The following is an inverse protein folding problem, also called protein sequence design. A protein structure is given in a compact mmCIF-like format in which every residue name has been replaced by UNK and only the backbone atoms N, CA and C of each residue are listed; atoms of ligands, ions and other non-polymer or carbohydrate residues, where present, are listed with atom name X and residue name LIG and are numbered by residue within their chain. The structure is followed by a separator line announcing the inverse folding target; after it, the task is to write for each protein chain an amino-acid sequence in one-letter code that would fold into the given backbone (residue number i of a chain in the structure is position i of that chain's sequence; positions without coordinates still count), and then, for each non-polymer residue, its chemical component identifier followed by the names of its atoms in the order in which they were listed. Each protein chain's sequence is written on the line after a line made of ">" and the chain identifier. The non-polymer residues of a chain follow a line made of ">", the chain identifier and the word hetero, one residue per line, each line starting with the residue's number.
data_IF_898537737753
#
_entry.id   IF_898537737753
#
_cell.length_a   1.000
_cell.length_b   1.000
_cell.length_c   1.000
_cell.angle_alpha   90.00
_cell.angle_beta   90.00
_cell.angle_gamma   90.00
#
_symmetry.space_group_name_H-M   'P 1'
#
loop_
_entity.id
_entity.type
_entity.pdbx_description
1 polymer ?
#
# COMPACT_ATOMS: atom_id res chain seq x y z
N UNK A 1 16.69 -31.25 -13.64
CA UNK A 1 17.81 -30.83 -13.19
C UNK A 1 18.28 -29.33 -13.24
N UNK A 2 17.31 -28.53 -12.90
CA UNK A 2 18.13 -27.45 -12.16
C UNK A 2 18.20 -27.18 -10.91
N UNK A 3 20.19 -27.23 -11.40
CA UNK A 3 20.46 -26.60 -9.68
C UNK A 3 19.81 -25.71 -9.05
N UNK A 4 20.05 -26.28 -7.92
CA UNK A 4 19.63 -25.18 -6.82
C UNK A 4 20.89 -23.70 -6.58
N UNK A 5 20.65 -23.04 -7.53
CA UNK A 5 22.69 -22.17 -7.47
C UNK A 5 21.54 -21.13 -6.25
N UNK A 6 22.08 -21.92 -4.98
CA UNK A 6 21.86 -20.92 -3.77
C UNK A 6 23.31 -19.83 -4.05
N UNK A 7 22.28 -18.56 -4.12
CA UNK A 7 23.46 -17.58 -4.78
C UNK A 7 24.64 -17.62 -3.33
N UNK A 8 25.37 -17.27 -3.61
CA UNK A 8 26.45 -17.48 -2.49
C UNK A 8 26.58 -16.40 -1.05
N UNK A 9 26.31 -16.09 -0.31
CA UNK A 9 25.96 -14.93 0.62
C UNK A 9 26.72 -13.61 0.53
N UNK A 10 27.92 -13.90 -0.04
CA UNK A 10 28.91 -12.64 -0.79
C UNK A 10 28.25 -12.15 -2.01
N UNK A 11 27.90 -12.84 -2.71
CA UNK A 11 26.90 -12.14 -3.94
C UNK A 11 25.48 -11.43 -3.40
N UNK A 12 25.14 -12.19 -2.61
CA UNK A 12 23.74 -11.93 -1.70
C UNK A 12 23.98 -10.10 -1.16
N UNK A 13 25.60 -10.33 0.19
CA UNK A 13 25.66 -9.07 0.40
C UNK A 13 26.19 -8.07 -0.50
N UNK A 14 26.80 -8.04 -1.52
CA UNK A 14 27.69 -7.05 -2.20
C UNK A 14 26.41 -6.48 -3.13
N UNK A 15 25.50 -7.31 -3.90
CA UNK A 15 24.01 -7.02 -4.06
C UNK A 15 23.52 -5.71 -4.00
N UNK A 16 23.28 -6.14 -2.59
CA UNK A 16 22.53 -4.95 -1.66
C UNK A 16 23.44 -4.38 -0.83
N UNK A 17 24.76 -4.18 -1.20
CA UNK A 17 25.64 -3.16 -1.06
C UNK A 17 26.12 -2.09 -2.46
N UNK A 18 25.34 -2.92 -3.62
CA UNK A 18 26.05 -2.49 -4.69
C UNK A 18 26.33 -1.04 -5.09
N UNK A 19 25.83 -0.30 -4.21
CA UNK A 19 25.79 0.86 -4.92
C UNK A 19 27.18 1.39 -4.11
N UNK A 20 27.59 1.15 -2.72
CA UNK A 20 28.55 1.51 -1.93
C UNK A 20 29.77 0.89 -2.82
N UNK A 21 29.52 -0.27 -3.19
CA UNK A 21 30.98 -1.50 -3.55
C UNK A 21 31.03 -0.43 -4.75
N UNK A 22 30.39 0.20 -5.85
CA UNK A 22 30.26 0.65 -7.32
C UNK A 22 30.75 1.90 -6.81
N UNK A 23 30.84 2.83 -5.79
CA UNK A 23 31.65 3.74 -5.96
C UNK A 23 32.97 4.00 -5.41
N UNK A 24 33.18 2.53 -4.38
CA UNK A 24 34.37 2.66 -4.12
C UNK A 24 35.26 2.15 -5.74
N UNK A 25 34.73 1.09 -6.08
CA UNK A 25 35.54 0.90 -7.50
C UNK A 25 35.78 2.14 -8.11
N UNK A 26 35.03 2.54 -8.45
CA UNK A 26 34.87 3.97 -9.22
C UNK A 26 36.49 5.04 -8.41
N UNK A 27 35.89 5.39 -7.53
CA UNK A 27 37.21 5.64 -6.68
C UNK A 27 38.14 5.25 -6.83
N UNK A 28 38.77 4.01 -6.28
CA UNK A 28 39.66 3.64 -6.67
C UNK A 28 40.16 3.72 -7.85
N UNK A 29 39.38 3.30 -8.98
CA UNK A 29 39.91 3.61 -10.46
C UNK A 29 40.54 4.49 -10.16
N UNK A 30 39.64 6.21 -9.88
CA UNK A 30 40.10 7.49 -10.06
C UNK A 30 41.51 7.24 -9.57
N UNK A 31 41.89 6.99 -8.50
CA UNK A 31 43.02 7.67 -7.55
C UNK A 31 44.42 6.70 -8.57
N UNK A 32 43.66 5.78 -8.57
CA UNK A 32 44.77 4.89 -9.57
C UNK A 32 45.49 5.84 -10.97
N UNK A 33 44.56 6.04 -11.41
CA UNK A 33 44.01 6.67 -12.65
C UNK A 33 45.06 8.19 -12.59
N UNK A 34 45.08 8.25 -11.61
CA UNK A 34 45.84 9.82 -11.08
C UNK A 34 47.08 9.92 -10.90
N UNK A 35 47.23 9.10 -10.38
CA UNK A 35 49.02 8.08 -9.86
C UNK A 35 49.56 7.64 -11.30
N UNK A 36 48.84 7.13 -11.88
CA UNK A 36 49.56 6.59 -13.41
C UNK A 36 50.06 8.38 -14.00
N UNK A 37 48.93 9.20 -14.14
CA UNK A 37 49.38 10.24 -15.03
C UNK A 37 50.60 11.07 -14.12
N UNK A 38 50.49 10.93 -13.06
CA UNK A 38 51.56 11.39 -12.13
C UNK A 38 53.03 11.18 -12.30
N UNK A 39 52.83 9.91 -12.35
CA UNK A 39 54.07 9.12 -12.59
C UNK A 39 54.63 9.11 -14.19
N UNK A 40 53.41 9.40 -14.98
CA UNK A 40 54.06 9.95 -16.34
C UNK A 40 54.93 11.06 -16.61
N UNK A 41 54.13 11.92 -15.50
CA UNK A 41 54.26 13.58 -15.72
C UNK A 41 55.47 13.62 -15.13
N UNK A 42 56.19 13.20 -14.31
CA UNK A 42 57.70 12.96 -13.63
C UNK A 42 58.43 12.18 -14.66
N UNK A 43 59.37 12.48 -15.26
CA UNK A 43 60.54 12.71 -15.93
C UNK A 43 61.20 11.75 -14.96
N UNK A 44 61.50 10.44 -15.03
CA UNK A 44 61.89 9.82 -13.88
C UNK A 44 63.31 9.44 -14.76
N UNK A 45 64.64 9.74 -13.96
CA UNK A 45 66.15 9.33 -14.61
C UNK A 45 66.31 7.50 -14.52
N UNK A 46 67.10 7.07 -15.61
CA UNK A 46 67.46 5.69 -15.87
C UNK A 46 68.43 5.00 -15.54
N UNK A 47 68.43 4.91 -13.71
CA UNK A 47 69.15 4.33 -13.11
C UNK A 47 68.90 3.07 -12.57
N UNK A 48 67.13 2.88 -12.12
CA UNK A 48 67.01 1.57 -11.26
C UNK A 48 66.65 0.56 -11.91
N UNK A 49 67.01 -0.67 -12.47
CA UNK A 49 66.88 -1.66 -12.86
C UNK A 49 66.68 -2.22 -12.33
N UNK A 50 66.51 -2.40 -10.97
CA UNK A 50 66.43 -3.91 -10.06
C UNK A 50 65.22 -3.64 -9.45
N UNK A 51 65.06 -2.66 -8.90
CA UNK A 51 63.61 -1.50 -8.24
C UNK A 51 62.67 -1.36 -9.34
N UNK A 52 63.19 -1.54 -10.48
CA UNK A 52 61.63 -1.89 -11.88
C UNK A 52 60.72 -3.32 -11.57
N UNK A 53 61.98 -4.29 -11.41
CA UNK A 53 60.96 -5.87 -11.51
C UNK A 53 60.01 -5.65 -10.33
N UNK A 54 60.15 -5.11 -8.83
CA UNK A 54 59.59 -5.38 -7.75
C UNK A 54 58.08 -4.02 -8.36
N UNK A 55 59.08 -3.13 -8.70
CA UNK A 55 57.64 -2.14 -9.12
C UNK A 55 56.62 -2.47 -10.21
N UNK A 56 56.94 -3.11 -11.43
CA UNK A 56 55.99 -3.84 -12.02
C UNK A 56 55.59 -5.37 -11.74
N UNK A 57 55.93 -6.19 -10.97
CA UNK A 57 55.33 -6.90 -10.33
C UNK A 57 54.22 -6.35 -9.61
N UNK A 58 54.36 -5.21 -8.62
CA UNK A 58 53.53 -4.53 -7.89
C UNK A 58 52.50 -3.76 -8.57
N UNK A 59 53.01 -2.88 -9.66
CA UNK A 59 51.90 -2.40 -10.30
C UNK A 59 51.00 -3.44 -11.14
N UNK A 60 51.46 -4.61 -12.07
CA UNK A 60 50.55 -5.84 -12.23
C UNK A 60 49.93 -6.73 -11.30
N UNK A 61 49.94 -6.55 -9.79
CA UNK A 61 48.94 -7.09 -8.82
C UNK A 61 47.70 -5.75 -8.80
N UNK A 62 48.53 -4.59 -8.99
CA UNK A 62 47.34 -3.87 -8.94
C UNK A 62 46.24 -3.29 -9.90
N UNK A 63 47.09 -3.48 -10.96
CA UNK A 63 46.00 -3.65 -11.84
C UNK A 63 44.97 -5.03 -12.28
N UNK A 64 45.58 -6.18 -11.79
CA UNK A 64 44.69 -6.78 -12.00
C UNK A 64 44.19 -7.09 -10.84
N UNK A 65 44.20 -6.58 -9.51
CA UNK A 65 43.01 -6.19 -8.84
C UNK A 65 41.69 -5.70 -8.95
N UNK A 66 42.50 -4.60 -10.19
CA UNK A 66 41.62 -3.52 -10.46
C UNK A 66 40.44 -4.43 -11.33
N UNK A 67 41.31 -5.04 -12.24
CA UNK A 67 40.50 -5.65 -13.42
C UNK A 67 39.42 -6.68 -12.48
N UNK A 68 39.78 -7.24 -11.36
CA UNK A 68 38.87 -7.94 -10.99
C UNK A 68 37.75 -7.40 -10.00
N UNK A 69 38.23 -6.08 -9.45
CA UNK A 69 36.96 -5.58 -9.00
C UNK A 69 36.19 -4.99 -9.81
N UNK A 70 36.54 -4.76 -11.56
CA UNK A 70 35.63 -4.46 -12.12
C UNK A 70 34.62 -5.38 -12.86
N UNK A 71 35.44 -6.48 -13.19
CA UNK A 71 34.92 -7.45 -13.65
C UNK A 71 33.17 -8.29 -12.14
N UNK A 72 33.87 -7.44 -10.90
CA UNK A 72 32.73 -8.31 -10.37
C UNK A 72 31.87 -7.31 -10.37
N UNK A 73 31.94 -6.19 -10.34
CA UNK A 73 31.18 -5.43 -10.44
C UNK A 73 30.35 -5.28 -11.85
N UNK A 74 30.73 -5.84 -13.06
CA UNK A 74 30.38 -5.85 -14.28
C UNK A 74 29.30 -7.40 -13.92
N UNK A 75 29.45 -8.64 -13.12
CA UNK A 75 29.28 -9.74 -12.85
C UNK A 75 27.76 -9.24 -12.15
N UNK A 76 28.06 -8.59 -10.64
CA UNK A 76 26.78 -8.39 -10.12
C UNK A 76 25.94 -7.24 -10.70
N UNK A 77 26.12 -6.89 -11.85
CA UNK A 77 25.19 -5.86 -12.67
C UNK A 77 24.52 -6.83 -13.40
N UNK A 78 24.97 -7.85 -14.27
CA UNK A 78 24.72 -8.94 -15.01
C UNK A 78 23.97 -9.89 -14.14
N UNK A 79 24.04 -9.93 -13.14
CA UNK A 79 23.49 -11.02 -12.45
C UNK A 79 22.10 -10.59 -11.74
N UNK A 80 22.13 -9.13 -11.23
CA UNK A 80 20.92 -8.37 -10.82
C UNK A 80 19.86 -7.50 -11.86
N UNK A 81 20.48 -7.74 -13.23
CA UNK A 81 19.49 -6.91 -14.05
C UNK A 81 19.16 -7.50 -15.39
N UNK A 82 20.25 -8.39 -16.03
CA UNK A 82 20.01 -9.14 -16.80
C UNK A 82 19.72 -10.39 -17.04
N UNK A 83 20.26 -11.20 -15.70
CA UNK A 83 20.11 -12.74 -15.18
C UNK A 83 18.42 -13.24 -15.50
N UNK A 84 17.56 -13.77 -16.44
CA UNK A 84 16.35 -13.52 -15.70
C UNK A 84 15.89 -14.44 -14.39
N UNK A 85 14.98 -13.66 -13.35
CA UNK A 85 14.82 -13.97 -11.99
C UNK A 85 13.28 -15.31 -12.50
N UNK A 86 13.92 -16.13 -12.30
CA UNK A 86 12.57 -16.94 -12.07
C UNK A 86 11.56 -16.38 -11.68
N UNK A 87 10.17 -16.98 -12.81
CA UNK A 87 8.80 -17.28 -12.61
C UNK A 87 8.45 -17.46 -11.21
N UNK A 88 7.81 -17.11 -9.64
CA UNK A 88 7.41 -18.17 -8.92
C UNK A 88 7.16 -19.25 -9.58
N UNK A 89 7.57 -20.55 -9.04
CA UNK A 89 6.64 -21.55 -9.37
C UNK A 89 6.76 -21.72 -7.16
N UNK A 90 5.51 -22.18 -6.94
CA UNK A 90 4.80 -23.06 -6.10
C UNK A 90 4.65 -24.07 -6.24
N UNK A 91 5.34 -25.01 -5.34
CA UNK A 91 5.70 -25.11 -4.30
C UNK A 91 7.74 -24.79 -3.74
N UNK A 92 8.18 -24.93 -4.98
CA UNK A 92 9.72 -24.70 -4.94
C UNK A 92 10.54 -23.48 -4.47
N UNK A 93 9.61 -22.03 -4.79
CA UNK A 93 9.94 -20.87 -4.40
C UNK A 93 9.55 -19.80 -3.17
N UNK A 94 8.69 -20.63 -2.70
CA UNK A 94 7.60 -20.31 -1.61
C UNK A 94 7.73 -21.08 -0.80
N UNK A 95 8.08 -20.97 -0.07
CA UNK A 95 8.21 -21.36 1.75
C UNK A 95 6.70 -21.59 2.37
N UNK A 96 6.37 -22.32 2.73
CA UNK A 96 5.46 -23.11 3.07
C UNK A 96 4.48 -21.95 4.16
N UNK A 97 5.52 -21.54 4.47
CA UNK A 97 4.99 -21.00 6.39
C UNK A 97 5.71 -19.55 6.35
N UNK A 98 5.78 -18.68 7.59
CA UNK A 98 6.36 -17.27 7.72
C UNK A 98 7.15 -17.30 9.06
N UNK A 99 7.20 -18.70 9.62
CA UNK A 99 8.03 -18.29 11.32
C UNK A 99 9.36 -18.10 11.07
N UNK A 100 10.10 -17.80 10.24
CA UNK A 100 11.02 -17.34 10.19
C UNK A 100 10.81 -15.39 10.38
N UNK A 101 10.18 -14.95 10.10
CA UNK A 101 9.94 -13.57 10.13
C UNK A 101 9.69 -12.85 11.85
N UNK A 102 10.83 -12.64 12.02
CA UNK A 102 10.85 -11.61 13.49
C UNK A 102 10.34 -10.99 14.04
N UNK A 103 9.21 -10.51 13.13
CA UNK A 103 8.01 -9.50 13.61
C UNK A 103 6.90 -10.13 14.24
N UNK A 104 6.26 -9.50 14.88
CA UNK A 104 5.01 -10.37 15.84
C UNK A 104 3.35 -9.16 15.21
N UNK A 105 3.83 -8.33 14.07
CA UNK A 105 2.67 -7.29 13.74
C UNK A 105 1.15 -8.18 13.08
N UNK A 106 0.42 -7.70 13.46
CA UNK A 106 -0.70 -8.56 13.77
C UNK A 106 -1.64 -7.96 12.53
N UNK A 107 -2.07 -8.88 11.43
CA UNK A 107 -2.06 -8.50 10.59
C UNK A 107 -3.74 -8.88 10.21
N UNK A 108 -4.82 -8.09 9.86
CA UNK A 108 -6.57 -8.61 9.65
C UNK A 108 -6.76 -8.33 8.15
N UNK A 109 -7.45 -9.70 8.03
CA UNK A 109 -7.78 -9.72 6.65
C UNK A 109 -9.17 -10.70 6.35
N UNK A 110 -9.47 -10.49 5.50
CA UNK A 110 -11.15 -10.69 5.03
C UNK A 110 -11.14 -11.24 4.47
N UNK A 111 -11.52 -12.94 4.78
CA UNK A 111 -12.01 -14.23 3.76
C UNK A 111 -13.65 -14.67 3.81
N UNK A 112 -14.12 -14.05 2.72
CA UNK A 112 -15.58 -13.99 2.95
C UNK A 112 -16.33 -13.85 4.08
N UNK A 113 -17.29 -14.36 5.02
CA UNK A 113 -17.72 -13.77 5.59
C UNK A 113 -17.19 -13.48 7.30
N UNK A 114 -15.29 -14.35 7.25
CA UNK A 114 -15.10 -14.03 8.40
C UNK A 114 -13.91 -12.89 7.77
N UNK A 115 -13.57 -12.38 8.93
CA UNK A 115 -12.60 -10.86 9.62
C UNK A 115 -11.74 -12.04 10.26
N UNK A 116 -9.94 -12.14 9.72
CA UNK A 116 -9.45 -12.88 10.80
C UNK A 116 -8.62 -12.06 11.23
N UNK A 117 -7.72 -12.33 12.01
CA UNK A 117 -6.21 -12.23 12.29
C UNK A 117 -5.32 -13.13 12.33
N UNK A 118 -4.04 -13.07 12.16
CA UNK A 118 -3.05 -13.67 11.95
C UNK A 118 -1.40 -12.87 12.17
N UNK A 119 -0.36 -13.22 13.65
CA UNK A 119 0.95 -12.49 13.31
C UNK A 119 2.03 -12.58 11.74
N UNK A 120 2.55 -11.66 11.23
CA UNK A 120 3.26 -12.06 10.33
C UNK A 120 4.64 -12.87 10.32
N UNK A 121 4.72 -14.05 11.33
CA UNK A 121 5.30 -15.07 11.82
C UNK A 121 4.28 -16.22 11.64
N UNK A 122 2.90 -15.88 10.67
CA UNK A 122 2.07 -17.48 10.57
C UNK A 122 1.48 -17.49 12.59
N UNK A 123 1.67 -17.17 13.31
CA UNK A 123 1.19 -17.59 14.75
C UNK A 123 -0.36 -16.99 14.99
N UNK A 124 -0.60 -17.11 16.08
CA UNK A 124 -1.89 -16.37 16.82
C UNK A 124 -2.82 -15.88 15.81
N UNK A 125 -3.04 -17.40 14.86
CA UNK A 125 -4.44 -16.99 14.18
C UNK A 125 -6.04 -17.11 14.82
N UNK A 126 -6.68 -16.56 14.19
CA UNK A 126 -7.83 -16.41 15.05
C UNK A 126 -8.83 -15.44 14.32
N UNK A 127 -10.28 -15.66 14.65
CA UNK A 127 -11.61 -15.23 14.17
C UNK A 127 -11.94 -14.12 15.04
N UNK A 128 -11.58 -12.82 13.86
CA UNK A 128 -12.17 -11.90 14.96
C UNK A 128 -13.61 -11.52 14.63
N UNK A 129 -14.49 -12.02 13.61
CA UNK A 129 -15.42 -11.75 13.39
C UNK A 129 -15.86 -12.86 12.25
N UNK A 130 -16.96 -13.79 12.31
CA UNK A 130 -17.68 -14.72 12.03
C UNK A 130 -19.27 -14.28 11.40
N UNK A 131 -19.50 -13.50 10.56
CA UNK A 131 -20.49 -13.24 10.50
C UNK A 131 -21.40 -13.85 9.39
N UNK A 132 -23.05 -13.79 8.93
CA UNK A 132 -24.21 -14.44 8.19
C UNK A 132 -23.97 -14.35 7.06
N UNK A 133 -23.14 -12.86 6.61
CA UNK A 133 -22.99 -12.54 5.23
C UNK A 133 -21.69 -11.97 5.30
N UNK A 134 -20.67 -12.55 3.50
CA UNK A 134 -19.73 -11.24 2.87
C UNK A 134 -19.46 -9.97 3.64
N UNK A 135 -18.62 -10.31 4.01
CA UNK A 135 -17.88 -9.12 5.15
C UNK A 135 -16.95 -7.98 3.89
N UNK A 136 -17.22 -6.97 3.11
CA UNK A 136 -16.98 -5.88 2.07
C UNK A 136 -15.80 -4.91 2.97
N UNK A 137 -15.45 -4.13 4.04
CA UNK A 137 -14.31 -3.73 4.50
C UNK A 137 -15.05 -3.68 5.99
N UNK A 138 -13.04 -3.43 6.37
CA UNK A 138 -13.33 -2.90 7.85
C UNK A 138 -12.60 -1.59 8.12
N UNK A 139 -12.49 -1.00 9.31
CA UNK A 139 -12.23 0.19 9.45
C UNK A 139 -11.49 0.36 11.14
N UNK A 140 -10.72 0.55 11.64
CA UNK A 140 -9.98 0.69 12.77
C UNK A 140 -10.39 1.72 13.08
N UNK A 141 -10.81 2.27 14.97
CA UNK A 141 -10.59 3.47 14.97
C UNK A 141 -9.27 3.98 15.42
N UNK A 142 -9.34 5.43 15.59
CA UNK A 142 -8.32 6.19 15.06
C UNK A 142 -7.14 6.05 16.79
N UNK A 143 -7.98 5.58 17.49
CA UNK A 143 -7.12 5.51 18.71
C UNK A 143 -6.77 3.41 18.95
N UNK A 144 -7.29 3.12 18.04
CA UNK A 144 -7.15 1.72 17.59
C UNK A 144 -8.17 0.83 18.72
N UNK A 145 -8.84 1.83 19.17
CA UNK A 145 -9.42 0.43 20.14
C UNK A 145 -10.18 -0.53 19.94
N UNK A 146 -11.22 -0.14 18.76
CA UNK A 146 -12.14 -0.77 17.87
C UNK A 146 -12.13 -1.56 16.35
N UNK A 147 -12.36 -2.07 15.95
CA UNK A 147 -13.07 -2.27 15.03
C UNK A 147 -14.53 -2.50 14.21
N UNK A 148 -14.68 -1.64 13.27
CA UNK A 148 -15.99 -1.43 12.19
C UNK A 148 -16.21 -2.38 11.44
N UNK A 149 -17.30 -3.34 11.52
CA UNK A 149 -16.69 -4.11 10.29
C UNK A 149 -17.68 -4.20 9.32
N UNK A 150 -18.29 -4.26 8.16
CA UNK A 150 -19.20 -4.13 6.90
C UNK A 150 -19.45 -5.05 6.49
N UNK A 151 -20.48 -5.74 6.62
CA UNK A 151 -20.84 -6.79 5.68
C UNK A 151 -21.71 -6.52 4.29
N UNK A 152 -22.06 -7.20 3.74
CA UNK A 152 -23.32 -7.15 2.71
C UNK A 152 -24.64 -6.13 2.83
N UNK A 153 -24.48 -6.44 4.37
CA UNK A 153 -25.93 -6.07 5.33
C UNK A 153 -26.10 -5.53 6.24
N UNK A 154 -24.97 -5.85 6.94
CA UNK A 154 -25.00 -5.26 8.60
C UNK A 154 -23.37 -4.42 9.23
N UNK A 155 -23.54 -3.92 9.99
CA UNK A 155 -22.67 -3.36 11.02
C UNK A 155 -22.15 -3.60 12.02
N UNK A 156 -21.02 -3.77 12.51
CA UNK A 156 -20.71 -4.83 13.56
C UNK A 156 -19.62 -3.94 13.89
N UNK A 157 -19.79 -3.48 15.45
CA UNK A 157 -18.31 -2.93 16.49
C UNK A 157 -17.36 -4.00 17.19
N UNK A 158 -16.18 -3.90 17.00
CA UNK A 158 -15.68 -5.09 17.65
C UNK A 158 -14.88 -4.10 18.85
N UNK A 159 -14.28 -4.77 19.88
CA UNK A 159 -13.56 -3.98 20.79
C UNK A 159 -12.17 -4.93 20.49
N UNK A 160 -11.48 -4.62 20.08
CA UNK A 160 -9.93 -5.11 19.84
C UNK A 160 -9.58 -5.96 21.19
N UNK A 161 -9.49 -5.01 22.44
CA UNK A 161 -8.98 -5.77 23.42
C UNK A 161 -10.14 -6.47 25.01
N UNK A 162 -10.83 -6.76 24.36
CA UNK A 162 -12.16 -7.55 25.19
C UNK A 162 -12.27 -8.77 23.86
N UNK A 163 -12.46 -8.35 22.62
CA UNK A 163 -13.21 -9.40 21.57
C UNK A 163 -14.59 -9.01 21.63
N UNK A 164 -15.37 -8.39 22.38
CA UNK A 164 -16.51 -8.32 22.70
C UNK A 164 -16.84 -7.12 21.16
N UNK A 165 -18.45 -8.21 20.93
CA UNK A 165 -18.95 -8.16 19.33
C UNK A 165 -20.00 -7.81 19.30
N UNK A 166 -20.60 -6.30 19.19
CA UNK A 166 -21.77 -5.64 19.26
C UNK A 166 -22.29 -5.36 17.92
N UNK A 167 -23.81 -5.97 17.70
CA UNK A 167 -24.30 -5.15 16.14
C UNK A 167 -24.61 -4.11 16.76
N UNK A 168 -24.41 -3.30 15.70
CA UNK A 168 -24.80 -1.82 15.41
C UNK A 168 -25.91 -1.51 14.16
N UNK A 169 -26.16 -1.91 13.08
CA UNK A 169 -27.12 -1.71 12.25
C UNK A 169 -26.83 -2.50 11.02
N UNK A 170 -28.08 -2.71 10.37
CA UNK A 170 -28.79 -3.84 8.95
C UNK A 170 -29.32 -2.54 8.41
N UNK A 171 -29.20 -2.93 7.17
CA UNK A 171 -30.24 -2.29 6.38
C UNK A 171 -31.42 -2.78 5.78
N UNK A 172 -31.58 -3.78 6.75
CA UNK A 172 -33.13 -4.68 7.02
C UNK A 172 -33.47 -6.23 6.73
N UNK A 173 -33.98 -6.59 6.91
CA UNK A 173 -35.03 -8.30 6.47
C UNK A 173 -35.45 -7.88 5.06
N UNK A 174 -34.89 -8.79 3.92
CA UNK A 174 -35.55 -8.63 2.79
C UNK A 174 -37.03 -8.42 3.01
N UNK A 175 -38.25 -7.62 2.39
CA UNK A 175 -39.83 -8.28 2.66
C UNK A 175 -40.03 -9.05 1.76
N UNK A 176 -41.26 -9.83 2.38
CA UNK A 176 -41.93 -11.38 2.10
C UNK A 176 -41.46 -11.23 0.11
N UNK A 177 -41.43 -10.01 -0.36
CA UNK A 177 -41.61 -9.74 -1.62
C UNK A 177 -40.37 -9.85 -2.56
N UNK A 178 -39.72 -10.12 -1.64
CA UNK A 178 -37.40 -9.94 -2.02
C UNK A 178 -37.01 -8.63 -3.02
N UNK A 179 -38.20 -7.37 -2.88
CA UNK A 179 -37.57 -6.31 -4.05
C UNK A 179 -36.65 -5.26 -3.47
N UNK A 180 -36.76 -5.46 -2.63
CA UNK A 180 -35.36 -4.16 -1.66
C UNK A 180 -33.80 -5.22 -1.79
N UNK A 181 -32.96 -4.06 -2.31
CA UNK A 181 -31.58 -4.72 -2.15
C UNK A 181 -31.11 -3.40 -1.41
N UNK A 182 -30.11 -3.01 -0.99
CA UNK A 182 -29.33 -2.50 -0.09
C UNK A 182 -27.58 -2.71 -0.12
N UNK A 183 -27.11 -1.46 0.47
CA UNK A 183 -25.43 -1.72 1.11
C UNK A 183 -25.77 -0.74 2.37
N UNK A 184 -25.29 -0.84 2.75
CA UNK A 184 -24.07 -0.29 3.92
C UNK A 184 -22.66 0.03 3.36
N UNK A 185 -22.37 1.43 3.33
CA UNK A 185 -20.90 2.00 2.86
C UNK A 185 -20.69 3.48 3.33
N UNK A 186 -19.68 4.26 3.35
CA UNK A 186 -19.21 5.80 3.66
C UNK A 186 -19.06 5.71 4.95
N UNK A 187 -18.61 4.93 5.69
CA UNK A 187 -17.73 4.80 6.87
C UNK A 187 -16.80 5.22 7.24
N UNK A 188 -17.47 6.16 8.16
CA UNK A 188 -16.26 7.05 8.81
C UNK A 188 -16.23 7.60 10.36
N UNK A 189 -14.72 7.49 10.66
CA UNK A 189 -14.54 7.52 12.09
C UNK A 189 -14.22 8.70 12.62
N UNK A 190 -14.66 9.35 13.52
CA UNK A 190 -14.70 10.25 13.98
C UNK A 190 -13.13 10.58 14.54
N UNK A 191 -12.25 11.59 14.85
CA UNK A 191 -11.02 11.49 15.43
C UNK A 191 -10.95 11.22 17.01
N UNK A 192 -12.05 11.58 17.71
CA UNK A 192 -12.28 11.45 18.98
C UNK A 192 -12.40 10.03 19.65
N UNK A 193 -12.57 8.87 17.97
CA UNK A 193 -12.93 7.66 18.30
C UNK A 193 -14.17 7.23 19.02
N UNK A 194 -14.97 8.09 19.53
CA UNK A 194 -16.15 7.81 20.11
C UNK A 194 -17.22 7.53 18.89
N UNK A 195 -17.16 8.47 17.90
CA UNK A 195 -18.93 8.91 16.95
C UNK A 195 -17.93 8.20 15.24
N UNK A 196 -18.95 7.76 15.14
CA UNK A 196 -18.62 7.21 13.77
C UNK A 196 -19.91 7.40 12.19
N UNK A 197 -19.88 8.01 11.33
CA UNK A 197 -21.09 7.98 10.68
C UNK A 197 -20.75 7.27 9.50
N UNK A 198 -22.21 6.69 8.85
CA UNK A 198 -22.13 5.85 7.52
C UNK A 198 -23.42 6.01 6.65
N UNK A 199 -23.61 5.49 5.82
CA UNK A 199 -24.77 5.75 4.70
C UNK A 199 -25.28 4.38 4.55
N UNK A 200 -26.38 3.80 4.48
CA UNK A 200 -27.18 2.93 4.56
C UNK A 200 -28.40 3.60 3.43
N UNK A 201 -27.64 2.81 1.92
CA UNK A 201 -28.73 2.73 0.65
C UNK A 201 -29.71 1.92 0.52
N UNK A 202 -30.59 2.08 0.01
CA UNK A 202 -31.59 0.95 -0.15
C UNK A 202 -32.15 1.62 -1.45
N UNK A 203 -33.08 0.13 -2.52
CA UNK A 203 -33.07 0.46 -3.80
C UNK A 203 -33.93 -0.32 -4.52
N UNK A 204 -35.25 -0.14 -5.11
CA UNK A 204 -36.06 -0.97 -5.68
C UNK A 204 -35.60 -1.04 -7.11
N UNK A 205 -36.37 -1.87 -8.08
CA UNK A 205 -36.50 -1.38 -9.26
C UNK A 205 -36.97 0.01 -9.46
N UNK A 206 -38.08 0.61 -8.63
CA UNK A 206 -38.97 2.07 -8.85
C UNK A 206 -38.51 2.79 -7.96
N UNK A 207 -37.74 2.78 -6.82
CA UNK A 207 -36.83 4.04 -5.74
C UNK A 207 -35.78 3.41 -5.09
N UNK A 208 -35.05 4.50 -4.67
CA UNK A 208 -33.99 4.55 -4.15
C UNK A 208 -34.44 5.45 -2.91
N UNK A 209 -33.42 5.27 -1.96
CA UNK A 209 -33.98 5.71 -0.53
C UNK A 209 -31.98 5.75 0.12
N UNK A 210 -31.62 7.19 0.56
CA UNK A 210 -30.77 7.00 1.07
C UNK A 210 -30.36 7.59 2.59
N UNK A 211 -30.09 6.80 3.99
CA UNK A 211 -29.99 7.53 4.93
C UNK A 211 -28.74 7.76 5.53
N UNK A 212 -28.54 8.66 6.39
CA UNK A 212 -27.07 9.20 6.85
C UNK A 212 -27.90 9.02 8.47
N UNK A 213 -26.13 8.15 9.13
CA UNK A 213 -26.17 7.87 10.48
C UNK A 213 -24.96 8.42 11.32
N UNK A 214 -25.12 9.03 12.61
CA UNK A 214 -23.98 9.35 13.18
C UNK A 214 -24.51 8.26 14.52
N UNK A 215 -23.20 7.12 14.82
CA UNK A 215 -23.58 6.64 16.08
C UNK A 215 -22.98 7.25 17.12
N UNK A 216 -22.97 6.85 18.26
CA UNK A 216 -21.93 7.27 19.25
C UNK A 216 -22.01 5.93 20.08
N UNK A 217 -20.83 5.45 20.50
CA UNK A 217 -20.02 3.97 20.91
C UNK A 217 -20.44 4.04 22.61
N UNK A 218 -20.59 5.66 23.27
CA UNK A 218 -20.66 5.35 24.43
C UNK A 218 -22.10 5.37 25.18
N UNK A 219 -22.99 6.31 24.41
CA UNK A 219 -24.77 5.58 24.29
C UNK A 219 -25.62 4.80 23.47
N UNK A 220 -24.03 4.18 22.75
CA UNK A 220 -24.81 2.99 22.15
C UNK A 220 -26.16 3.36 20.91
N UNK A 221 -26.42 5.01 20.87
CA UNK A 221 -27.68 5.35 19.91
C UNK A 221 -27.22 5.59 19.04
N UNK A 222 -27.67 5.58 17.75
CA UNK A 222 -28.01 6.10 16.22
C UNK A 222 -29.07 7.16 16.26
N UNK A 223 -28.47 8.83 15.59
CA UNK A 223 -29.03 9.48 15.19
C UNK A 223 -28.72 9.86 13.55
N UNK A 224 -30.05 9.91 13.13
CA UNK A 224 -30.41 10.16 11.96
C UNK A 224 -30.10 11.81 10.96
N UNK A 225 -29.32 11.95 10.69
CA UNK A 225 -28.99 12.96 9.43
C UNK A 225 -29.80 13.27 8.52
N UNK A 226 -30.71 14.27 9.07
CA UNK A 226 -31.81 14.83 8.18
C UNK A 226 -31.21 15.99 7.13
N UNK A 227 -31.38 15.40 5.86
CA UNK A 227 -30.48 16.24 4.42
C UNK A 227 -32.40 16.77 4.18
N UNK A 228 -32.12 18.20 4.11
CA UNK A 228 -33.70 18.70 3.74
C UNK A 228 -34.10 18.42 2.29
N UNK A 229 -33.42 18.17 1.34
CA UNK A 229 -33.76 17.61 0.15
C UNK A 229 -33.29 17.38 -1.19
N UNK A 230 -31.79 17.14 -0.76
CA UNK A 230 -30.52 16.39 -1.82
C UNK A 230 -29.61 15.41 -1.13
N UNK A 231 -29.20 14.56 -2.06
CA UNK A 231 -28.53 13.53 -2.11
C UNK A 231 -27.21 14.30 -1.30
N UNK A 232 -26.55 13.89 -0.21
CA UNK A 232 -25.04 14.26 0.67
C UNK A 232 -24.41 13.28 0.03
N UNK A 233 -23.31 13.63 -0.42
CA UNK A 233 -22.60 13.15 -0.76
C UNK A 233 -20.94 13.06 0.21
N UNK A 234 -20.46 11.75 0.40
CA UNK A 234 -19.24 11.36 0.74
C UNK A 234 -18.92 12.68 1.95
N UNK A 235 -19.16 12.11 3.57
CA UNK A 235 -19.35 13.18 4.98
C UNK A 235 -17.82 12.59 5.26
N UNK A 236 -17.12 13.69 5.91
CA UNK A 236 -15.91 14.28 6.41
C UNK A 236 -15.80 14.93 8.08
N UNK A 237 -15.54 14.10 8.69
CA UNK A 237 -15.53 15.17 10.24
C UNK A 237 -14.42 15.87 10.26
N UNK A 238 -14.69 17.11 10.81
CA UNK A 238 -13.64 17.98 11.34
C UNK A 238 -12.66 17.51 12.30
N UNK A 239 -11.03 18.11 12.60
CA UNK A 239 -10.25 17.56 13.73
C UNK A 239 -11.14 17.47 14.85
N UNK A 240 -11.84 18.37 15.38
CA UNK A 240 -12.34 18.78 16.75
C UNK A 240 -13.41 17.08 17.07
N UNK A 241 -14.25 16.78 15.98
CA UNK A 241 -15.29 15.74 16.02
C UNK A 241 -16.45 16.32 16.19
N UNK A 242 -16.91 17.53 16.39
CA UNK A 242 -18.32 18.19 16.22
C UNK A 242 -18.95 18.89 15.18
N UNK A 243 -18.37 18.73 13.64
CA UNK A 243 -18.73 18.96 12.90
C UNK A 243 -18.43 17.74 11.52
N UNK A 244 -19.83 17.53 11.08
CA UNK A 244 -19.38 17.22 9.60
C UNK A 244 -19.77 17.89 8.40
N UNK A 245 -18.80 17.15 7.41
CA UNK A 245 -18.95 18.52 6.30
C UNK A 245 -18.75 17.31 5.24
N UNK A 246 -20.05 18.08 3.91
CA UNK A 246 -20.25 17.64 2.75
C UNK A 246 -19.86 18.31 1.57
N UNK A 247 -19.71 18.01 0.02
CA UNK A 247 -19.17 18.93 -0.39
C UNK A 247 -20.55 18.47 -1.61
N UNK A 248 -20.93 19.56 -2.36
CA UNK A 248 -21.98 19.48 -3.82
C UNK A 248 -21.59 20.47 -4.54
N UNK A 249 -21.74 19.64 -5.52
CA UNK A 249 -20.91 19.85 -7.12
C UNK A 249 -22.50 20.13 -8.00
N UNK A 250 -22.48 21.57 -7.83
CA UNK A 250 -23.90 22.27 -9.10
C UNK A 250 -22.66 22.60 -10.19
N UNK A 251 -23.60 21.68 -11.01
CA UNK A 251 -23.70 22.02 -12.39
C UNK A 251 -24.04 23.18 -13.13
N UNK A 252 -23.11 24.36 -13.37
CA UNK A 252 -23.74 25.76 -14.33
C UNK A 252 -24.76 25.36 -15.56
N UNK A 253 -25.33 26.57 -15.76
CA UNK A 253 -26.33 26.76 -17.03
C UNK A 253 -25.45 26.19 -18.34
N UNK A 254 -25.57 24.71 -18.82
CA UNK A 254 -24.82 24.20 -19.92
C UNK A 254 -24.67 24.86 -21.40
N UNK A 255 -25.84 25.65 -21.24
CA UNK A 255 -26.42 26.87 -22.48
C UNK A 255 -25.22 27.63 -22.80
N UNK A 256 -24.63 28.02 -21.28
CA UNK A 256 -23.89 28.97 -21.29
C UNK A 256 -22.79 28.93 -20.77
N UNK A 257 -22.32 27.72 -20.45
CA UNK A 257 -20.92 27.15 -20.11
C UNK A 257 -20.36 25.91 -20.08
N UNK A 258 -20.21 25.23 -21.22
CA UNK A 258 -19.63 24.10 -21.32
C UNK A 258 -19.14 22.80 -20.23
N UNK A 259 -19.76 22.25 -19.46
CA UNK A 259 -19.41 21.48 -18.10
C UNK A 259 -18.68 21.86 -17.55
N UNK A 260 -19.57 22.82 -16.79
CA UNK A 260 -18.92 23.75 -15.30
C UNK A 260 -19.52 23.37 -14.22
N UNK A 261 -18.66 23.44 -13.12
CA UNK A 261 -19.90 23.20 -12.06
C UNK A 261 -19.12 24.30 -10.64
N UNK A 262 -20.13 24.72 -10.18
CA UNK A 262 -19.62 25.03 -8.25
C UNK A 262 -19.41 23.95 -7.28
N UNK A 263 -18.78 24.44 -6.64
CA UNK A 263 -18.57 23.36 -5.25
C UNK A 263 -18.91 24.11 -3.97
N UNK A 264 -20.22 23.52 -3.58
CA UNK A 264 -20.82 24.22 -2.34
C UNK A 264 -20.15 23.06 -1.17
N UNK A 265 -20.01 23.94 -0.50
CA UNK A 265 -19.38 23.00 1.25
C UNK A 265 -20.42 23.19 2.31
N UNK A 266 -21.27 22.47 2.76
CA UNK A 266 -22.19 22.13 4.26
C UNK A 266 -21.26 21.84 4.99
N UNK A 267 -21.48 22.43 6.31
CA UNK A 267 -21.38 21.68 7.63
C UNK A 267 -22.50 21.53 8.33
N UNK A 268 -22.29 20.26 8.90
CA UNK A 268 -23.70 19.76 9.79
C UNK A 268 -23.02 19.47 11.31
N UNK A 269 -23.59 20.35 12.22
CA UNK A 269 -22.94 20.50 13.52
C UNK A 269 -23.67 19.47 14.15
N UNK A 270 -22.98 18.36 14.98
CA UNK A 270 -23.52 17.09 15.93
C UNK A 270 -24.68 17.75 17.13
N UNK A 271 -24.85 19.16 17.38
CA UNK A 271 -25.85 19.55 18.02
C UNK A 271 -27.07 19.57 17.30
N UNK A 272 -27.22 20.14 16.22
CA UNK A 272 -28.61 20.90 15.68
C UNK A 272 -28.64 19.04 14.15
N UNK A 273 -27.73 18.55 13.93
CA UNK A 273 -27.86 17.98 12.74
C UNK A 273 -28.76 18.41 11.72
N UNK A 274 -28.32 19.51 11.36
CA UNK A 274 -29.14 20.39 10.49
C UNK A 274 -27.72 20.96 9.38
N UNK A 275 -27.40 20.57 8.29
CA UNK A 275 -26.93 21.19 7.18
C UNK A 275 -26.77 22.87 7.26
N UNK A 276 -25.99 23.44 7.15
CA UNK A 276 -25.30 24.87 7.06
C UNK A 276 -24.45 24.91 5.81
N UNK A 277 -24.69 25.95 5.28
CA UNK A 277 -23.73 26.48 3.98
C UNK A 277 -22.94 27.16 4.81
N UNK A 278 -21.72 27.02 4.03
CA UNK A 278 -20.60 27.29 4.83
C UNK A 278 -19.55 28.36 3.71
N UNK A 279 -19.35 27.50 2.62
CA UNK A 279 -18.71 28.48 1.71
C UNK A 279 -19.02 27.87 0.00
N UNK A 280 -19.05 28.86 -1.14
CA UNK A 280 -19.45 28.72 -2.35
C UNK A 280 -17.63 28.49 -3.22
N UNK A 281 -17.38 27.24 -3.85
CA UNK A 281 -16.15 27.57 -4.39
C UNK A 281 -16.38 27.43 -5.99
N UNK A 282 -16.02 28.67 -7.15
CA UNK A 282 -16.34 28.49 -8.32
C UNK A 282 -15.77 27.97 -9.14
N UNK A 283 -16.09 26.97 -9.89
CA UNK A 283 -15.56 26.28 -10.88
C UNK A 283 -14.18 26.42 -11.28
N UNK A 284 -13.50 27.69 -10.92
CA UNK A 284 -12.58 28.00 -11.43
C UNK A 284 -11.22 27.57 -10.90
N UNK A 285 -11.50 27.33 -9.46
CA UNK A 285 -11.40 27.15 -8.19
C UNK A 285 -11.44 25.54 -7.79
N UNK A 286 -12.42 25.12 -8.21
CA UNK A 286 -13.01 23.36 -8.04
C UNK A 286 -12.07 22.66 -8.50
N UNK A 287 -10.94 22.79 -8.91
CA UNK A 287 -10.00 21.52 -8.96
C UNK A 287 -9.08 21.34 -7.42
N UNK A 288 -9.28 22.19 -6.61
CA UNK A 288 -8.56 22.13 -4.95
C UNK A 288 -9.22 21.30 -4.24
N UNK A 289 -7.74 19.71 -4.12
CA UNK A 289 -8.06 18.90 -3.19
C UNK A 289 -8.77 19.30 -1.87
N UNK A 290 -9.35 18.34 -1.68
CA UNK A 290 -10.26 18.16 -0.37
C UNK A 290 -9.56 18.63 0.69
N UNK A 291 -8.20 17.72 0.81
CA UNK A 291 -7.04 18.38 1.73
C UNK A 291 -6.62 19.83 2.11
N UNK A 292 -7.10 20.68 1.23
CA UNK A 292 -6.25 21.97 0.53
C UNK A 292 -7.80 22.54 1.29
N UNK A 293 -9.06 22.49 2.10
CA UNK A 293 -9.76 23.12 2.11
C UNK A 293 -9.60 24.16 3.90
N UNK A 294 -8.75 23.81 4.22
CA UNK A 294 -8.02 24.51 5.36
C UNK A 294 -7.13 25.61 4.79
N UNK A 295 -6.82 25.91 4.07
CA UNK A 295 -6.90 27.58 3.55
C UNK A 295 -7.85 28.76 3.37
N UNK A 296 -9.17 27.66 3.63
CA UNK A 296 -10.11 28.55 3.10
C UNK A 296 -10.94 28.08 4.71
N UNK A 297 -10.14 27.60 6.22
CA UNK A 297 -10.89 27.79 7.63
C UNK A 297 -11.37 26.41 7.50
N UNK A 298 -11.39 25.80 6.46
CA UNK A 298 -12.16 24.18 7.05
C UNK A 298 -11.16 22.91 7.02
N UNK A 299 -11.19 22.71 8.38
CA UNK A 299 -10.27 21.88 8.92
C UNK A 299 -10.97 20.41 9.03
N UNK A 300 -10.65 19.62 7.98
CA UNK A 300 -11.20 18.08 8.12
C UNK A 300 -10.30 17.38 8.37
N UNK A 301 -10.56 16.09 8.51
CA UNK A 301 -9.90 14.73 8.99
C UNK A 301 -10.08 13.85 8.06
N UNK A 302 -8.85 13.42 7.67
CA UNK A 302 -8.91 12.83 6.55
C UNK A 302 -7.43 11.19 7.24
N UNK A 303 -7.45 10.98 8.18
CA UNK A 303 -6.56 10.26 8.63
C UNK A 303 -7.69 8.64 8.86
N UNK A 304 -8.89 8.54 9.03
CA UNK A 304 -9.30 7.42 9.34
C UNK A 304 -9.04 7.09 8.15
N UNK A 305 -8.95 7.76 7.12
CA UNK A 305 -9.40 7.01 5.64
C UNK A 305 -8.18 6.09 5.46
N UNK A 306 -6.78 5.95 6.05
CA UNK A 306 -5.61 5.64 6.40
C UNK A 306 -5.66 4.19 7.01
N UNK A 307 -6.67 3.81 7.70
CA UNK A 307 -7.36 3.01 8.60
C UNK A 307 -8.21 2.25 8.10
N UNK A 308 -8.50 2.46 6.71
CA UNK A 308 -9.71 1.92 5.95
C UNK A 308 -9.51 0.83 5.07
N UNK A 309 -10.03 -0.58 5.06
CA UNK A 309 -9.59 -1.22 4.72
C UNK A 309 -10.62 -2.08 3.74
N UNK A 310 -10.64 -2.44 2.43
CA UNK A 310 -12.11 -2.94 1.53
C UNK A 310 -11.19 -3.49 0.02
N UNK A 311 -12.29 -4.60 -0.42
CA UNK A 311 -11.96 -4.88 -1.18
C UNK A 311 -11.90 -3.66 -3.00
N UNK A 312 -10.56 -3.87 -3.37
CA UNK A 312 -10.69 -3.55 -4.65
C UNK A 312 -9.97 -2.03 -4.63
N UNK A 313 -9.51 -1.53 -2.70
CA UNK A 313 -8.84 -0.34 -2.66
C UNK A 313 -7.04 -1.11 -2.55
N UNK A 314 -6.74 -0.99 -4.19
CA UNK A 314 -5.14 -1.20 -3.82
C UNK A 314 -4.43 -0.08 -3.14
N UNK A 315 -3.74 -0.01 -2.30
CA UNK A 315 -2.59 0.99 -1.52
C UNK A 315 -1.34 0.24 -1.69
N UNK A 316 -0.35 0.53 -3.01
CA UNK A 316 0.59 -0.04 -3.36
C UNK A 316 1.43 1.09 -1.74
N UNK A 317 1.95 0.54 -1.09
CA UNK A 317 3.29 1.47 -0.69
C UNK A 317 4.82 0.69 -0.38
N UNK A 318 4.72 1.24 -2.19
CA UNK A 318 6.21 1.02 -2.78
C UNK A 318 7.52 1.29 -2.39
N UNK A 319 7.42 2.32 -1.26
CA UNK A 319 8.53 3.16 -1.01
C UNK A 319 8.42 2.34 0.98
N UNK A 320 9.47 2.17 1.53
CA UNK A 320 9.37 1.63 3.00
C UNK A 320 9.84 3.23 3.99
N UNK A 321 9.50 2.81 4.94
CA UNK A 321 10.22 4.04 6.04
C UNK A 321 11.37 4.34 5.66
N UNK A 322 12.02 3.35 5.53
CA UNK A 322 13.86 3.86 5.62
C UNK A 322 14.24 4.02 4.18
N UNK A 323 13.24 4.35 3.21
CA UNK A 323 13.55 4.91 2.09
C UNK A 323 13.97 3.33 0.93
N UNK A 324 13.92 2.49 1.39
CA UNK A 324 13.82 1.40 0.59
C UNK A 324 12.79 1.01 -0.71
N UNK A 325 12.72 0.45 -2.05
CA UNK A 325 11.63 0.36 -2.80
C UNK A 325 11.47 -0.97 -3.01
N UNK A 326 10.24 -1.74 -3.04
CA UNK A 326 9.74 -2.26 -4.30
C UNK A 326 9.14 -1.77 -5.92
N UNK A 327 8.64 -2.33 -6.44
CA UNK A 327 8.52 -1.42 -8.01
C UNK A 327 8.34 -3.09 -9.00
N UNK A 328 7.66 -3.03 -9.70
CA UNK A 328 7.42 -3.73 -11.06
C UNK A 328 7.79 -3.09 -12.63
N UNK A 329 9.13 -3.58 -13.03
CA UNK A 329 9.35 -3.12 -14.51
C UNK A 329 8.66 -3.73 -15.43
N UNK A 330 8.65 -2.73 -16.79
CA UNK A 330 8.27 -3.37 -18.00
C UNK A 330 8.27 -4.99 -18.21
N UNK A 331 9.09 -5.52 -17.53
CA UNK A 331 9.32 -6.85 -17.98
C UNK A 331 8.41 -7.86 -17.49
N UNK A 332 7.25 -7.54 -16.55
CA UNK A 332 6.67 -7.92 -15.14
C UNK A 332 7.39 -8.56 -14.44
N UNK A 333 8.94 -7.95 -13.67
CA UNK A 333 9.90 -8.46 -12.52
C UNK A 333 9.78 -7.78 -11.28
N UNK A 334 9.00 -7.88 -10.33
CA UNK A 334 9.71 -6.99 -8.98
C UNK A 334 11.03 -7.08 -8.82
N UNK A 335 11.13 -5.96 -8.94
CA UNK A 335 12.47 -5.45 -8.23
C UNK A 335 12.57 -5.01 -7.22
N UNK A 336 13.62 -4.75 -6.35
CA UNK A 336 14.13 -4.38 -5.16
C UNK A 336 15.32 -3.08 -5.06
N UNK A 337 15.39 -1.75 -4.44
CA UNK A 337 15.95 -1.64 -4.33
C UNK A 337 16.55 -0.75 -2.73
N UNK A 338 17.37 -1.17 -2.59
CA UNK A 338 18.18 -1.07 -1.05
C UNK A 338 18.26 0.16 -0.55
N UNK A 339 18.51 1.03 -1.54
CA UNK A 339 18.77 2.70 -0.61
C UNK A 339 18.26 3.61 -2.18
N UNK A 340 19.33 3.78 -4.01
CA UNK A 340 19.09 5.10 -4.13
C UNK A 340 18.82 4.82 -5.53
N UNK A 341 19.16 3.94 -6.35
CA UNK A 341 18.78 3.40 -7.57
C UNK A 341 19.47 2.07 -8.11
N UNK A 342 20.06 1.03 -7.38
CA UNK A 342 20.25 -0.08 -8.13
C UNK A 342 19.55 -1.46 -8.24
N UNK A 343 18.80 -1.23 -9.10
CA UNK A 343 17.47 -2.51 -9.01
C UNK A 343 17.93 -3.90 -8.87
N UNK A 344 17.60 -4.33 -8.03
CA UNK A 344 17.75 -6.10 -8.31
C UNK A 344 16.43 -6.87 -8.47
N UNK A 345 16.48 -7.35 -9.94
CA UNK A 345 15.31 -8.46 -9.64
C UNK A 345 14.68 -9.61 -8.81
N UNK A 346 13.98 -9.62 -8.24
CA UNK A 346 13.31 -10.47 -7.39
C UNK A 346 12.62 -11.40 -7.95
N UNK A 347 11.82 -11.68 -9.01
CA UNK A 347 11.09 -12.55 -9.49
C UNK A 347 10.44 -11.80 -10.63
N UNK A 348 10.23 -12.95 -11.82
CA UNK A 348 9.00 -12.66 -12.42
C UNK A 348 7.54 -12.92 -12.39
N UNK A 349 6.51 -12.10 -12.47
CA UNK A 349 5.05 -12.24 -11.60
C UNK A 349 4.48 -12.37 -13.23
N UNK A 350 3.60 -13.33 -13.20
CA UNK A 350 2.82 -13.50 -14.24
C UNK A 350 1.87 -13.09 -14.89
N UNK A 351 1.30 -12.65 -15.37
CA UNK A 351 0.26 -11.75 -16.47
C UNK A 351 -1.10 -13.00 -16.24
N UNK A 352 -2.34 -12.92 -16.61
CA UNK A 352 -3.14 -13.26 -16.31
C UNK A 352 -4.07 -12.65 -17.56
N UNK A 353 -5.03 -13.59 -18.68
CA UNK A 353 -5.92 -13.18 -19.22
C UNK A 353 -6.87 -12.26 -18.25
N UNK A 354 -7.13 -11.13 -18.98
CA UNK A 354 -8.87 -10.65 -18.52
C UNK A 354 -9.50 -11.65 -19.39
N UNK A 355 -11.19 -11.53 -18.74
CA UNK A 355 -12.08 -12.07 -19.43
C UNK A 355 -12.31 -11.17 -20.24
N UNK A 356 -12.28 -9.96 -20.52
CA UNK A 356 -12.95 -9.37 -21.69
C UNK A 356 -11.57 -9.12 -22.89
N UNK A 357 -10.63 -9.73 -22.31
CA UNK A 357 -9.11 -9.67 -23.43
C UNK A 357 -9.61 -10.56 -24.74
N UNK A 358 -9.88 -9.81 -25.56
CA UNK A 358 -10.23 -10.85 -26.83
C UNK A 358 -8.81 -11.36 -27.51
N UNK A 359 -8.81 -12.99 -27.33
CA UNK A 359 -7.96 -14.09 -28.09
C UNK A 359 -6.71 -13.46 -28.79
N UNK A 360 -6.86 -12.80 -30.04
CA UNK A 360 -6.66 -12.49 -30.91
C UNK A 360 -5.00 -10.87 -31.28
N UNK A 361 -5.53 -10.33 -29.45
CA UNK A 361 -4.42 -8.96 -29.22
C UNK A 361 -3.72 -9.31 -28.10
N UNK A 362 -3.35 -10.38 -27.99
CA UNK A 362 -2.82 -10.74 -26.52
C UNK A 362 -1.05 -10.65 -26.36
N UNK A 363 -0.69 -9.35 -27.36
CA UNK A 363 0.74 -9.13 -27.13
C UNK A 363 0.50 -7.42 -25.92
N UNK A 364 1.08 -8.32 -24.50
CA UNK A 364 1.11 -7.68 -23.79
C UNK A 364 -0.55 -6.96 -22.89
N UNK A 365 -1.62 -7.59 -22.74
CA UNK A 365 -2.82 -7.92 -22.34
C UNK A 365 -2.48 -8.90 -21.23
N UNK A 366 -3.13 -8.18 -19.78
CA UNK A 366 -3.21 -9.03 -18.83
C UNK A 366 -3.35 -8.16 -17.73
N UNK A 367 -3.45 -9.07 -16.23
CA UNK A 367 -3.74 -8.74 -15.42
C UNK A 367 -2.67 -9.27 -14.36
N UNK A 368 -1.69 -8.25 -13.68
CA UNK A 368 -0.54 -9.14 -12.83
C UNK A 368 -0.95 -9.63 -11.86
N UNK A 369 -0.52 -11.21 -11.40
CA UNK A 369 -1.21 -11.90 -10.42
C UNK A 369 -0.96 -11.73 -9.06
N UNK A 370 0.11 -10.58 -8.81
CA UNK A 370 -0.02 -9.41 -7.73
C UNK A 370 -0.99 -8.43 -8.03
N UNK A 371 -2.10 -8.83 -6.98
CA UNK A 371 -2.65 -7.35 -6.69
C UNK A 371 -2.35 -6.38 -5.33
N UNK A 372 -1.40 -6.47 -4.66
CA UNK A 372 -1.27 -5.53 -4.09
C UNK A 372 0.27 -5.62 -3.58
N UNK A 373 1.16 -4.62 -3.07
CA UNK A 373 2.32 -4.96 -2.84
C UNK A 373 2.30 -3.93 -1.27
N UNK A 374 2.87 -3.96 0.17
CA UNK A 374 2.74 -3.35 0.86
C UNK A 374 4.10 -3.29 1.75
N UNK A 375 4.90 -2.52 2.08
CA UNK A 375 5.71 -2.09 3.24
C UNK A 375 4.98 -2.84 4.47
N UNK A 376 5.30 -3.41 5.65
CA UNK A 376 5.39 -3.24 6.68
C UNK A 376 5.96 -2.05 7.31
N UNK A 377 5.81 -1.66 8.88
CA UNK A 377 6.41 -0.87 9.58
C UNK A 377 7.80 -1.12 9.79
N UNK A 378 9.03 -0.41 10.10
CA UNK A 378 10.21 -0.78 10.46
C UNK A 378 11.23 -1.29 8.79
N UNK A 379 10.08 -1.55 7.57
CA UNK A 379 10.84 -1.61 6.22
C UNK A 379 11.43 -2.86 6.10
N UNK A 380 11.65 -3.38 7.16
CA UNK A 380 12.40 -4.62 6.67
C UNK A 380 11.53 -6.07 6.05
N UNK A 381 10.65 -5.54 5.66
CA UNK A 381 9.14 -7.09 5.08
C UNK A 381 8.30 -6.79 4.41
N UNK A 382 7.73 -7.40 3.35
CA UNK A 382 6.64 -6.38 2.38
C UNK A 382 5.67 -7.77 2.58
N UNK A 383 4.31 -7.39 2.46
CA UNK A 383 3.27 -8.09 2.30
C UNK A 383 3.14 -8.26 0.46
N UNK A 384 2.48 -9.26 0.38
CA UNK A 384 1.99 -9.55 -1.43
C UNK A 384 0.70 -10.05 -1.38
N UNK A 385 0.10 -9.57 -2.19
CA UNK A 385 -1.03 -10.14 -1.77
C UNK A 385 -1.17 -10.30 -3.52
N UNK A 386 -1.06 -12.21 -3.68
CA UNK A 386 -1.11 -12.74 -4.79
C UNK A 386 -2.69 -13.16 -4.73
N UNK A 387 -3.22 -13.43 -5.94
CA UNK A 387 -4.62 -13.22 -6.80
C UNK A 387 -4.98 -15.08 -6.08
N UNK A 388 -4.21 -15.92 -6.31
CA UNK A 388 -4.16 -17.25 -6.17
C UNK A 388 -3.64 -18.05 -4.75
N UNK A 389 -2.13 -17.59 -4.99
CA UNK A 389 -1.73 -18.04 -3.41
C UNK A 389 -2.29 -17.63 -2.39
N UNK A 390 -2.72 -16.40 -1.99
CA UNK A 390 -3.19 -15.45 -0.92
C UNK A 390 -1.91 -14.78 -0.41
N UNK A 391 -1.85 -14.51 0.51
CA UNK A 391 -1.29 -13.29 1.30
C UNK A 391 0.59 -14.03 1.78
N UNK A 392 1.58 -13.46 0.49
CA UNK A 392 2.91 -13.97 1.06
C UNK A 392 3.52 -12.56 1.96
N UNK A 393 4.69 -13.40 2.32
CA UNK A 393 5.51 -11.83 3.06
C UNK A 393 7.17 -12.11 2.59
N UNK A 394 7.49 -11.03 2.19
CA UNK A 394 8.90 -11.09 1.50
C UNK A 394 10.05 -10.55 2.23
N UNK A 395 10.75 -11.03 2.46
CA UNK A 395 12.30 -9.89 2.73
C UNK A 395 12.94 -10.02 1.30
N UNK A 396 12.41 -8.51 1.12
CA UNK A 396 13.61 -8.52 -0.13
C UNK A 396 14.90 -8.72 -0.40
N UNK A 397 15.74 -7.79 0.19
CA UNK A 397 17.28 -8.11 0.72
C UNK A 397 17.30 -9.41 1.34
N UNK A 398 16.79 -10.71 1.36
CA UNK A 398 17.15 -11.94 1.55
C UNK A 398 16.72 -12.95 0.28
N UNK A 399 15.72 -12.03 -0.39
CA UNK A 399 14.59 -12.53 -1.44
C UNK A 399 14.08 -14.10 -0.85
N UNK A 400 13.65 -13.76 0.52
CA UNK A 400 12.99 -15.28 1.03
C UNK A 400 11.43 -15.01 0.82
N UNK A 401 10.86 -15.58 0.40
CA UNK A 401 9.54 -15.60 0.38
C UNK A 401 8.78 -16.72 1.35
N UNK A 402 7.72 -16.49 1.70
CA UNK A 402 6.74 -17.72 2.77
C UNK A 402 5.34 -17.06 2.82
N UNK A 403 4.52 -17.95 2.58
CA UNK A 403 3.22 -18.08 2.56
C UNK A 403 2.79 -17.38 3.79
N UNK A 404 2.09 -16.35 4.23
CA UNK A 404 1.52 -16.15 5.13
C UNK A 404 -0.11 -16.80 5.53
N UNK A 405 -0.70 -16.95 4.19
CA UNK A 405 -2.36 -17.10 4.44
C UNK A 405 -2.66 -17.85 2.64
N UNK A 406 -3.15 -19.17 3.15
CA UNK A 406 -3.52 -19.80 1.72
C UNK A 406 -5.08 -19.29 1.49
N UNK A 407 -5.67 -18.35 1.46
CA UNK A 407 -7.19 -17.99 0.84
C UNK A 407 -7.34 -16.54 -0.03
N UNK A 408 -8.49 -16.86 -0.82
CA UNK A 408 -8.03 -15.73 -1.61
C UNK A 408 -9.14 -14.69 -1.05
N UNK A 409 -8.52 -14.14 -0.05
CA UNK A 409 -8.73 -12.48 0.70
C UNK A 409 -8.96 -11.67 -0.25
N UNK A 410 -9.90 -10.73 -0.22
CA UNK A 410 -10.75 -9.62 -0.72
C UNK A 410 -9.60 -8.31 -0.67
N UNK A 411 -9.40 -8.11 0.93
CA UNK A 411 -8.76 -6.83 2.05
C UNK A 411 -8.34 -7.32 2.66
N UNK A 412 -6.45 -6.63 2.87
CA UNK A 412 -5.80 -6.96 3.91
C UNK A 412 -4.82 -5.50 4.46
N UNK A 413 -4.71 -5.65 6.00
CA UNK A 413 -4.14 -4.28 6.94
C UNK A 413 -3.87 -4.74 8.33
N UNK A 414 -3.67 -3.54 9.06
CA UNK A 414 -3.18 -3.61 9.96
C UNK A 414 -3.28 -1.97 10.66
N UNK A 415 -3.13 -1.79 12.27
CA UNK A 415 -3.45 -0.79 12.78
C UNK A 415 -1.78 -0.26 12.86
N UNK A 416 -1.94 0.81 12.58
CA UNK A 416 -0.47 1.66 12.49
C UNK A 416 -1.13 3.17 13.13
N UNK A 417 -0.49 3.58 14.20
CA UNK A 417 -0.86 4.64 14.89
C UNK A 417 -0.06 5.63 14.46
N UNK A 418 1.05 5.43 13.36
CA UNK A 418 1.67 6.97 12.79
C UNK A 418 1.16 6.95 11.42
N UNK A 419 -0.16 6.43 11.06
CA UNK A 419 -0.54 5.96 9.60
C UNK A 419 -0.82 7.38 9.49
N UNK A 420 -1.18 8.28 10.17
CA UNK A 420 -1.44 9.94 9.72
C UNK A 420 -0.43 10.57 9.08
N UNK A 421 0.94 9.86 9.31
CA UNK A 421 1.94 10.67 9.01
C UNK A 421 2.56 10.58 7.55
N UNK A 422 1.97 9.33 6.94
CA UNK A 422 2.14 8.49 5.82
C UNK A 422 1.05 9.02 4.27
N UNK A 423 0.27 9.43 4.66
CA UNK A 423 -0.86 10.23 3.91
C UNK A 423 -0.56 11.70 3.54
N UNK A 424 0.35 12.31 4.45
CA UNK A 424 1.16 13.83 3.94
C UNK A 424 2.71 13.61 2.64
N UNK A 425 2.97 12.21 3.03
CA UNK A 425 4.55 11.63 1.85
C UNK A 425 4.45 11.24 0.62
N UNK A 426 3.32 10.68 0.61
CA UNK A 426 2.87 10.15 -0.81
C UNK A 426 2.58 11.04 -1.90
N UNK A 427 1.82 12.12 -1.48
CA UNK A 427 1.80 13.17 -2.81
C UNK A 427 2.57 14.30 -2.68
N UNK A 428 3.70 14.14 -2.49
CA UNK A 428 5.02 15.37 -2.61
C UNK A 428 5.48 14.90 -3.97
N UNK A 429 5.37 13.94 -4.58
CA UNK A 429 6.17 13.36 -5.54
C UNK A 429 5.20 13.47 -6.89
#
# INVERSE_FOLDING_TARGET
>A
MTDDVQVPEIVSHLSNYFELFFWIVVGVTIVFGLVLLLVRMREVNVRAISKAAIQNILLSVVVLGQLLLLLTVGYLFWFNYYHPASVIQFPEDVLADTSWVKDDLKIYFIDANRLQSVEINGRNKQDVLVAADPIKEYHFSLDGKYLLVATSREIYLVDRNTGEKQFVDSWGQPDEAGEWKGVISGIRWAPDSRHFCYEVARWSSYSSQNHLYIYDILEKQKRTLQSPARRISSLYWDRDSINLYYVERVAKDTSVHAYAFDVNVFRIPLASLQPEFVVKIPFEQAGVPMKNLTVRGINLSLEADALLFAEGTARDVLVSDKGQSLGVDDDDHLYYVPREWFRTRLLRIQREARPSDIARHAYKGGELTIAQIRWIPGGRYAIIHHRYLGLLVIQPATRKIGLLIAAKGNAFGWYDKNASLYVGMQDNR
#
